data_IF_367463288346
#
_entry.id   IF_367463288346
#
_cell.length_a   1.000
_cell.length_b   1.000
_cell.length_c   1.000
_cell.angle_alpha   90.00
_cell.angle_beta   90.00
_cell.angle_gamma   90.00
#
_symmetry.space_group_name_H-M   'P 1'
#
loop_
_entity.id
_entity.type
_entity.pdbx_description
1 polymer ?
#
# COMPACT_ATOMS: atom_id res chain seq x y z
N UNK A 1 -16.44 3.00 1.10
CA UNK A 1 -16.83 2.63 -0.05
C UNK A 1 -15.85 1.57 -0.92
N UNK A 2 -16.65 0.28 -0.92
CA UNK A 2 -15.87 -1.04 -1.53
C UNK A 2 -15.67 -1.11 -2.98
N UNK A 3 -14.48 -0.94 -3.45
CA UNK A 3 -14.12 -1.00 -4.86
C UNK A 3 -14.03 -2.48 -5.60
N UNK A 4 -13.83 -3.16 -5.08
CA UNK A 4 -13.57 -4.82 -5.12
C UNK A 4 -14.53 -5.39 -4.09
N UNK A 5 -14.98 -6.60 -4.89
CA UNK A 5 -16.20 -7.75 -4.15
C UNK A 5 -14.78 -9.50 -3.73
N UNK A 6 -15.21 -9.75 -2.90
CA UNK A 6 -14.76 -11.24 -2.48
C UNK A 6 -14.15 -12.25 -3.65
N UNK A 7 -15.14 -12.50 -4.77
CA UNK A 7 -14.93 -12.91 -6.07
C UNK A 7 -14.35 -12.46 -6.80
N UNK A 8 -14.32 -11.34 -6.87
CA UNK A 8 -13.14 -11.12 -7.76
C UNK A 8 -11.76 -10.96 -7.49
N UNK A 9 -11.27 -11.01 -5.84
CA UNK A 9 -10.79 -10.80 -5.06
C UNK A 9 -9.76 -12.45 -5.32
N UNK A 10 -10.57 -13.69 -5.65
CA UNK A 10 -10.23 -15.31 -5.58
C UNK A 10 -9.88 -14.90 -6.75
N UNK A 11 -10.70 -14.38 -7.93
CA UNK A 11 -10.41 -14.84 -8.88
C UNK A 11 -8.78 -14.21 -9.92
N UNK A 12 -9.30 -12.91 -9.31
CA UNK A 12 -7.60 -12.15 -9.52
C UNK A 12 -6.56 -12.85 -9.01
N UNK A 13 -6.38 -13.20 -7.99
CA UNK A 13 -5.40 -13.99 -7.17
C UNK A 13 -5.30 -15.47 -7.98
N UNK A 14 -5.88 -16.27 -8.54
CA UNK A 14 -5.86 -17.20 -8.83
C UNK A 14 -5.67 -17.49 -10.43
N UNK A 15 -6.20 -16.10 -10.68
CA UNK A 15 -5.11 -16.23 -12.42
C UNK A 15 -3.92 -15.75 -12.34
N UNK A 16 -3.70 -15.47 -11.33
CA UNK A 16 -2.04 -15.16 -10.63
C UNK A 16 -0.84 -16.13 -10.31
N UNK A 17 -1.91 -17.92 -9.89
CA UNK A 17 -1.46 -18.47 -9.44
C UNK A 17 -1.20 -18.24 -7.53
N UNK A 18 -1.88 -17.59 -7.23
CA UNK A 18 -1.77 -17.29 -5.68
C UNK A 18 -3.09 -17.90 -5.48
N UNK A 19 -3.26 -19.26 -5.03
CA UNK A 19 -4.80 -19.61 -3.99
C UNK A 19 -4.78 -19.33 -2.92
N UNK A 20 -3.92 -18.89 -2.02
CA UNK A 20 -4.04 -18.26 -0.98
C UNK A 20 -5.51 -17.82 -0.36
N UNK A 21 -6.14 -16.60 -1.20
CA UNK A 21 -7.44 -16.06 -0.70
C UNK A 21 -8.56 -17.63 -1.11
N UNK A 22 -8.21 -17.92 -1.55
CA UNK A 22 -9.16 -18.82 -2.30
C UNK A 22 -8.97 -19.94 -0.99
N UNK A 23 -8.52 -19.99 -0.52
CA UNK A 23 -7.58 -21.40 0.49
C UNK A 23 -7.84 -20.58 2.01
N UNK A 24 -8.40 -19.45 2.15
CA UNK A 24 -8.99 -18.16 3.18
C UNK A 24 -9.96 -18.78 3.91
N UNK A 25 -10.66 -18.75 4.73
CA UNK A 25 -12.04 -18.84 5.45
C UNK A 25 -12.61 -17.30 4.76
N UNK A 26 -13.85 -17.45 4.58
CA UNK A 26 -14.59 -16.23 3.94
C UNK A 26 -14.22 -15.03 4.72
N UNK A 27 -14.40 -15.45 6.13
CA UNK A 27 -14.22 -14.24 7.43
C UNK A 27 -13.24 -13.09 6.77
N UNK A 28 -12.04 -14.24 6.72
CA UNK A 28 -10.32 -13.63 6.75
C UNK A 28 -10.17 -13.07 5.88
N UNK A 29 -10.93 -13.72 4.53
CA UNK A 29 -10.80 -12.99 3.23
C UNK A 29 -11.39 -11.59 2.85
N UNK A 30 -12.56 -11.99 3.52
CA UNK A 30 -13.58 -10.38 3.41
C UNK A 30 -12.78 -9.21 4.22
N UNK A 31 -12.35 -9.90 5.57
CA UNK A 31 -11.63 -8.72 6.54
C UNK A 31 -10.70 -8.05 6.10
N UNK A 32 -10.00 -8.93 5.37
CA UNK A 32 -8.09 -8.82 4.61
C UNK A 32 -8.53 -7.61 3.35
N UNK A 33 -10.06 -7.86 2.33
CA UNK A 33 -10.21 -7.18 1.36
C UNK A 33 -11.16 -5.92 2.19
N UNK A 34 -12.08 -5.31 3.19
CA UNK A 34 -12.08 -4.38 3.74
C UNK A 34 -10.81 -3.71 3.96
N UNK A 35 -9.83 -4.03 4.80
CA UNK A 35 -8.53 -3.08 5.73
C UNK A 35 -7.89 -3.09 3.84
N UNK A 36 -7.83 -3.55 2.66
CA UNK A 36 -6.98 -2.80 1.38
C UNK A 36 -8.33 -1.95 0.27
N UNK A 37 -9.74 -2.09 0.83
CA UNK A 37 -10.48 -1.39 0.98
C UNK A 37 -10.14 0.42 1.53
N UNK A 38 -10.07 0.31 2.93
CA UNK A 38 -9.79 1.04 3.26
C UNK A 38 -8.39 2.22 3.38
N UNK A 39 -7.28 1.31 2.91
CA UNK A 39 -6.18 1.43 2.96
C UNK A 39 -6.33 2.31 1.30
N UNK A 40 -6.72 1.67 -0.25
CA UNK A 40 -7.39 2.54 -1.09
C UNK A 40 -7.61 3.31 -1.28
N UNK A 41 -8.67 3.74 -0.70
CA UNK A 41 -9.70 4.77 -0.33
C UNK A 41 -8.78 6.16 0.27
N UNK A 42 -8.32 5.77 1.46
CA UNK A 42 -7.68 6.85 2.47
C UNK A 42 -6.35 7.08 1.78
N UNK A 43 -5.57 6.44 1.62
CA UNK A 43 -3.99 6.94 1.10
C UNK A 43 -4.27 7.30 -0.39
N UNK A 44 -5.14 6.99 -1.25
CA UNK A 44 -4.84 7.06 -3.06
C UNK A 44 -6.00 7.89 -3.07
N UNK A 45 -7.23 7.25 -3.09
CA UNK A 45 -8.62 7.80 -3.79
C UNK A 45 -8.86 9.21 -3.63
N UNK A 46 -8.66 9.66 -2.18
CA UNK A 46 -8.63 11.14 -1.89
C UNK A 46 -7.87 12.16 -2.06
N UNK A 47 -6.56 11.48 -2.73
CA UNK A 47 -5.57 12.09 -3.68
C UNK A 47 -4.96 12.26 -5.06
N UNK A 48 -6.06 11.76 -5.54
CA UNK A 48 -6.37 11.67 -6.81
C UNK A 48 -6.29 13.29 -7.69
N UNK A 49 -5.57 13.01 -8.34
CA UNK A 49 -5.26 14.91 -9.23
C UNK A 49 -6.30 14.18 -10.72
N UNK A 50 -6.14 13.16 -11.21
CA UNK A 50 -6.45 12.16 -12.49
C UNK A 50 -7.70 10.97 -12.28
N UNK A 51 -8.74 11.13 -12.79
CA UNK A 51 -8.94 9.44 -12.42
C UNK A 51 -8.92 8.39 -13.21
N UNK A 52 -8.55 7.78 -12.20
CA UNK A 52 -7.70 5.98 -13.35
C UNK A 52 -9.11 5.67 -13.53
N UNK A 53 -9.25 4.43 -14.40
CA UNK A 53 -10.25 3.54 -14.56
C UNK A 53 -10.38 2.64 -13.05
N UNK A 54 -11.94 2.75 -13.22
CA UNK A 54 -12.22 1.57 -12.26
C UNK A 54 -11.75 0.31 -11.92
N UNK A 55 -11.45 -0.67 -13.38
CA UNK A 55 -10.49 -1.94 -13.42
C UNK A 55 -8.92 -1.84 -12.74
N UNK A 56 -8.32 -0.32 -12.63
CA UNK A 56 -7.19 -0.22 -12.05
C UNK A 56 -7.08 0.18 -10.43
N UNK A 57 -8.21 0.65 -9.83
CA UNK A 57 -8.92 0.97 -8.65
C UNK A 57 -8.51 -0.65 -7.78
N UNK A 58 -9.70 -1.62 -9.12
CA UNK A 58 -10.24 -2.53 -8.23
C UNK A 58 -8.63 -3.81 -8.13
N UNK A 59 -7.73 -3.69 -9.02
CA UNK A 59 -6.40 -4.47 -9.07
C UNK A 59 -5.69 -3.90 -7.73
N UNK A 60 -5.72 -2.66 -7.92
CA UNK A 60 -5.23 -2.16 -6.89
C UNK A 60 -5.57 -2.73 -5.43
N UNK A 61 -7.01 -2.61 -5.06
CA UNK A 61 -7.41 -3.15 -4.01
C UNK A 61 -7.25 -4.54 -3.83
N UNK A 62 -7.20 -5.52 -4.86
CA UNK A 62 -6.79 -6.95 -4.71
C UNK A 62 -5.29 -7.09 -5.04
N UNK A 63 -4.38 -5.88 -4.54
CA UNK A 63 -2.82 -6.53 -4.42
C UNK A 63 -2.97 -5.97 -3.04
N UNK A 64 -3.29 -5.08 -2.28
CA UNK A 64 -3.37 -4.32 -0.88
C UNK A 64 -4.21 -5.91 -0.22
N UNK A 65 -5.03 -6.03 -0.66
CA UNK A 65 -5.85 -7.54 0.32
C UNK A 65 -4.88 -8.79 0.35
N UNK A 66 -3.93 -8.73 -0.71
CA UNK A 66 -3.34 -10.28 -0.55
C UNK A 66 -1.93 -9.46 0.67
N UNK A 67 -1.65 -8.63 0.42
CA UNK A 67 -0.60 -8.45 1.42
C UNK A 67 -2.04 -8.32 3.07
N UNK A 68 -2.78 -7.83 2.85
CA UNK A 68 -3.53 -7.74 4.58
C UNK A 68 -3.83 -9.36 4.73
N UNK A 69 -3.94 -10.11 4.30
CA UNK A 69 -4.28 -11.80 4.21
C UNK A 69 -2.84 -12.48 4.61
N UNK A 70 -2.22 -11.72 4.04
CA UNK A 70 -0.85 -12.60 4.38
C UNK A 70 -0.04 -12.03 5.94
N UNK A 71 -0.46 -11.10 6.28
CA UNK A 71 -0.18 -9.60 7.60
C UNK A 71 -1.57 -8.86 7.52
N UNK A 72 -2.36 -8.99 8.47
CA UNK A 72 -3.17 -8.38 9.10
C UNK A 72 -2.65 -7.44 9.38
N UNK A 73 -3.09 -6.19 9.40
CA UNK A 73 -3.19 -4.58 10.08
C UNK A 73 -1.59 -4.08 9.16
N UNK A 74 -1.17 -4.77 8.19
CA UNK A 74 0.61 -4.01 7.47
C UNK A 74 0.41 -2.79 7.39
N UNK A 75 -1.25 -2.20 6.43
CA UNK A 75 -0.98 -0.68 5.97
C UNK A 75 -1.93 0.23 6.92
N UNK A 76 -2.43 -0.73 8.11
CA UNK A 76 -2.37 0.36 8.98
C UNK A 76 -1.93 0.51 10.46
N UNK A 77 -0.64 -0.01 10.23
CA UNK A 77 -0.01 0.27 11.10
C UNK A 77 0.43 1.46 12.03
N UNK A 78 0.20 1.69 13.26
CA UNK A 78 0.84 2.65 13.98
C UNK A 78 2.43 2.74 14.42
N UNK A 79 2.59 3.89 14.67
CA UNK A 79 4.12 4.03 15.47
C UNK A 79 4.52 5.86 15.88
N UNK A 80 4.58 5.42 17.25
CA UNK A 80 5.43 6.60 17.90
C UNK A 80 6.39 7.28 16.81
N UNK A 81 6.35 8.31 17.42
CA UNK A 81 7.60 9.21 16.31
C UNK A 81 8.80 8.80 17.16
N UNK A 82 9.03 9.07 18.26
CA UNK A 82 10.11 8.18 18.96
C UNK A 82 11.09 6.97 19.18
N UNK A 83 10.08 5.69 18.01
CA UNK A 83 10.14 4.94 17.56
C UNK A 83 11.30 4.74 16.26
N UNK A 84 10.93 6.45 15.81
CA UNK A 84 12.01 6.34 14.59
C UNK A 84 13.61 6.62 14.52
N UNK A 85 14.08 5.06 15.02
CA UNK A 85 15.47 5.12 15.67
C UNK A 85 16.56 5.44 13.84
N UNK A 86 17.07 6.59 13.98
CA UNK A 86 18.10 7.38 12.69
C UNK A 86 19.68 6.38 13.29
N UNK A 87 20.14 5.54 12.93
CA UNK A 87 21.61 5.14 13.00
C UNK A 87 22.66 6.34 12.34
N UNK A 88 22.60 7.44 13.02
CA UNK A 88 23.32 8.38 12.38
C UNK A 88 24.79 8.21 12.14
N UNK A 89 25.72 7.26 13.16
CA UNK A 89 26.97 7.05 12.82
C UNK A 89 27.01 5.15 13.15
N UNK A 90 28.02 4.77 12.41
CA UNK A 90 28.91 4.02 13.28
C UNK A 90 30.20 3.91 12.66
N UNK A 91 31.16 4.30 13.58
CA UNK A 91 32.68 3.76 13.53
C UNK A 91 32.98 3.93 11.21
N UNK A 92 32.56 5.24 11.21
CA UNK A 92 33.19 5.71 9.72
C UNK A 92 32.39 4.88 8.63
N UNK A 93 31.06 4.60 8.49
CA UNK A 93 30.02 4.52 7.73
C UNK A 93 29.47 5.61 7.56
N UNK A 94 28.89 6.46 6.77
CA UNK A 94 27.65 7.42 6.75
C UNK A 94 26.63 6.99 5.73
N UNK A 95 25.91 6.88 6.22
CA UNK A 95 24.21 7.11 4.79
C UNK A 95 23.81 8.44 5.10
N UNK A 96 23.91 8.92 3.83
CA UNK A 96 22.87 9.68 3.22
C UNK A 96 21.47 9.51 3.37
N UNK A 97 20.76 9.53 4.13
CA UNK A 97 18.93 9.39 3.57
C UNK A 97 18.42 10.05 2.63
N UNK A 98 17.94 9.64 1.91
CA UNK A 98 17.41 9.94 0.23
C UNK A 98 16.29 10.00 0.56
N UNK A 99 15.44 11.19 0.49
CA UNK A 99 14.27 11.67 0.92
C UNK A 99 13.96 12.47 2.10
N UNK A 100 12.77 12.79 1.72
CA UNK A 100 12.00 13.86 3.33
C UNK A 100 11.87 12.86 4.32
N UNK A 101 12.64 12.13 5.53
CA UNK A 101 12.60 11.26 5.96
C UNK A 101 11.53 11.88 7.80
N UNK A 102 10.97 13.55 7.41
CA UNK A 102 10.37 14.13 7.83
C UNK A 102 9.03 14.28 7.91
N UNK A 103 8.68 14.13 5.88
CA UNK A 103 7.44 14.54 5.72
C UNK A 103 6.51 13.75 5.80
N UNK A 104 4.87 14.08 5.82
CA UNK A 104 3.79 13.42 6.23
C UNK A 104 3.87 12.18 5.70
N UNK A 105 3.38 10.91 5.94
CA UNK A 105 3.68 9.41 5.06
C UNK A 105 4.80 8.84 4.58
N UNK A 106 5.77 9.53 5.45
CA UNK A 106 7.16 9.11 5.38
C UNK A 106 7.56 7.62 6.18
N UNK A 107 6.65 7.26 6.59
CA UNK A 107 6.62 5.81 7.92
C UNK A 107 5.21 4.78 7.12
N UNK A 108 4.78 5.81 6.34
CA UNK A 108 3.61 4.95 5.98
C UNK A 108 3.83 3.46 5.20
N UNK A 109 3.10 2.36 5.45
CA UNK A 109 3.93 1.32 4.48
C UNK A 109 3.52 1.20 3.15
N UNK A 110 4.00 1.29 1.88
CA UNK A 110 3.58 1.32 0.23
C UNK A 110 4.06 0.02 0.08
N UNK A 111 3.47 -0.08 -0.97
CA UNK A 111 3.38 -1.29 -2.05
C UNK A 111 3.90 -0.89 -3.00
N UNK A 112 5.03 -1.45 -3.49
CA UNK A 112 5.78 -0.89 -5.10
C UNK A 112 4.58 -1.51 -6.31
N UNK A 113 4.36 -2.60 -6.31
CA UNK A 113 3.01 -2.83 -7.02
C UNK A 113 1.93 -1.62 -7.02
N UNK A 114 1.33 -1.24 -6.12
CA UNK A 114 0.54 -0.49 -6.11
C UNK A 114 0.63 1.31 -6.40
N UNK A 115 1.87 1.08 -6.17
CA UNK A 115 1.97 2.50 -6.91
C UNK A 115 2.80 2.73 -8.52
N UNK A 116 2.93 1.87 -8.60
CA UNK A 116 3.71 1.22 -10.10
C UNK A 116 1.65 1.32 -10.88
N UNK A 117 0.62 0.98 -9.73
CA UNK A 117 -0.80 1.00 -10.93
C UNK A 117 -0.93 2.37 -10.17
N UNK A 118 -0.93 3.18 -9.35
CA UNK A 118 -1.60 4.33 -8.83
C UNK A 118 -0.99 5.19 -8.92
N UNK A 119 -0.04 5.23 -8.90
CA UNK A 119 1.18 6.91 -8.19
C UNK A 119 1.28 7.78 -8.79
N UNK A 120 0.78 7.47 -10.49
CA UNK A 120 0.73 8.46 -11.84
C UNK A 120 -0.57 9.27 -12.23
N UNK A 121 -1.25 8.95 -11.02
CA UNK A 121 -3.19 9.72 -10.66
C UNK A 121 -2.69 10.71 -9.57
N UNK A 122 -1.78 10.59 -8.69
CA UNK A 122 -1.08 11.25 -7.89
C UNK A 122 -0.44 12.20 -7.97
N UNK A 123 -0.79 13.66 -7.37
CA UNK A 123 0.35 14.55 -6.86
C UNK A 123 1.76 14.10 -6.79
N UNK A 124 2.57 14.16 -7.76
CA UNK A 124 4.48 13.81 -7.43
C UNK A 124 4.83 14.76 -6.53
N UNK A 125 3.82 15.75 -5.92
CA UNK A 125 4.44 16.81 -4.70
C UNK A 125 4.18 16.18 -3.25
N UNK A 126 3.34 15.88 -2.95
CA UNK A 126 2.49 15.04 -2.18
C UNK A 126 2.99 13.90 -1.95
N UNK A 127 4.51 13.83 -1.55
CA UNK A 127 4.91 12.08 -1.43
C UNK A 127 3.99 11.37 -0.66
N UNK A 128 4.21 9.91 -1.79
CA UNK A 128 3.87 8.67 -1.20
C UNK A 128 4.66 8.17 -2.03
N UNK A 129 5.99 8.38 -1.10
CA UNK A 129 6.77 7.24 -1.27
C UNK A 129 7.56 6.89 -2.88
N UNK A 130 8.53 7.80 -3.59
CA UNK A 130 9.59 7.81 -3.83
C UNK A 130 10.20 9.07 -4.74
N UNK A 131 11.05 9.68 -4.13
CA UNK A 131 11.96 10.85 -4.29
C UNK A 131 13.10 10.26 -4.52
N UNK A 132 14.01 9.64 -5.88
CA UNK A 132 15.31 9.88 -6.59
C UNK A 132 15.36 9.37 -8.12
N UNK A 133 15.19 10.63 -8.81
CA UNK A 133 16.83 10.57 -9.18
C UNK A 133 16.53 11.94 -10.54
N UNK A 134 17.27 12.82 -9.84
CA UNK A 134 17.21 14.08 -10.98
C UNK A 134 17.58 14.86 -9.81
#
# INVERSE_FOLDING_TARGET
MAYGDLTGFREYASARGNAAPSSASDVDASAALQRANDYIAYFYVGHFVTTPGNDTVVAAVYEAAQVELGKPGFFNKTYTPGEAKVLTEVKGIRWTVVGNAGADGAMTPTSTIIEAMLGKYVARGQGLGLRSVG
#
